data_IF_793976360467
#
_entry.id   IF_793976360467
#
_cell.length_a   1.000
_cell.length_b   1.000
_cell.length_c   1.000
_cell.angle_alpha   90.00
_cell.angle_beta   90.00
_cell.angle_gamma   90.00
#
_symmetry.space_group_name_H-M   'P 1'
#
loop_
_entity.id
_entity.type
_entity.pdbx_description
1 polymer ?
#
# COMPACT_ATOMS: atom_id res chain seq x y z
N UNK A 1 1.17 -46.84 38.65
CA UNK A 1 1.96 -45.41 39.08
C UNK A 1 2.05 -45.08 37.14
N UNK A 2 1.14 -43.82 37.18
CA UNK A 2 0.95 -43.05 35.80
C UNK A 2 1.18 -41.84 35.97
N UNK A 3 2.24 -41.08 35.76
CA UNK A 3 3.02 -40.01 35.70
C UNK A 3 1.98 -39.24 35.04
N UNK A 4 1.05 -38.15 35.25
CA UNK A 4 0.53 -37.43 34.28
C UNK A 4 1.41 -35.88 34.12
N UNK A 5 2.17 -36.04 32.88
CA UNK A 5 2.87 -34.70 32.57
C UNK A 5 1.94 -33.82 32.19
N UNK A 6 1.69 -32.17 33.00
CA UNK A 6 0.86 -30.66 32.38
C UNK A 6 2.09 -30.23 31.91
N UNK A 7 1.55 -30.29 30.34
CA UNK A 7 2.55 -29.09 29.65
C UNK A 7 1.88 -27.93 29.64
N UNK A 8 2.36 -27.05 30.70
CA UNK A 8 1.96 -26.01 31.10
C UNK A 8 2.13 -24.83 29.61
N UNK A 9 1.46 -24.80 29.03
CA UNK A 9 1.52 -23.68 27.73
C UNK A 9 1.57 -22.28 28.07
N UNK A 10 2.81 -21.35 28.10
CA UNK A 10 2.60 -20.19 28.22
C UNK A 10 2.42 -19.16 27.56
N UNK A 11 0.76 -18.94 27.58
CA UNK A 11 -0.05 -18.43 26.89
C UNK A 11 0.72 -16.81 27.00
N UNK A 12 1.65 -16.04 26.13
CA UNK A 12 1.93 -14.85 25.95
C UNK A 12 0.96 -14.00 26.57
N UNK A 13 0.30 -13.14 27.22
CA UNK A 13 -0.46 -12.47 27.11
C UNK A 13 -0.15 -11.45 26.13
N UNK A 14 -0.44 -11.29 25.10
CA UNK A 14 -0.59 -9.86 24.56
C UNK A 14 -0.96 -8.75 25.28
N UNK A 15 -0.30 -7.81 25.78
CA UNK A 15 -1.07 -5.85 26.49
C UNK A 15 -0.98 -5.42 25.56
N UNK A 16 -2.64 -5.48 25.54
CA UNK A 16 -3.23 -4.36 24.82
C UNK A 16 -2.65 -2.82 25.53
N UNK A 17 -2.25 -1.92 24.38
CA UNK A 17 -2.03 -0.73 25.38
C UNK A 17 -2.99 0.20 25.04
N UNK A 18 -3.59 0.63 26.30
CA UNK A 18 -4.98 1.79 25.94
C UNK A 18 -3.86 2.78 26.14
N UNK A 19 -4.38 3.05 24.57
CA UNK A 19 -3.52 4.97 24.59
C UNK A 19 -4.78 5.79 24.64
N UNK A 20 -4.98 6.29 26.03
CA UNK A 20 -6.03 7.65 26.66
C UNK A 20 -5.82 9.21 25.80
N UNK A 21 -4.62 9.15 25.16
CA UNK A 21 -4.33 10.27 24.72
C UNK A 21 -3.41 10.39 23.30
N UNK A 22 -3.35 11.24 22.19
CA UNK A 22 -2.79 11.03 20.81
C UNK A 22 -1.94 12.71 21.25
N UNK A 23 -0.68 12.65 20.53
CA UNK A 23 -0.07 14.33 20.50
C UNK A 23 0.35 14.37 19.25
N UNK A 24 -0.01 15.64 18.13
CA UNK A 24 -0.21 15.72 17.22
C UNK A 24 0.53 16.71 16.87
N UNK A 25 1.76 16.62 15.91
CA UNK A 25 2.82 17.52 15.55
C UNK A 25 3.16 17.85 13.68
N UNK A 26 2.64 19.01 13.73
CA UNK A 26 2.92 19.24 12.25
C UNK A 26 4.60 19.49 11.88
N UNK A 27 5.06 18.69 11.43
CA UNK A 27 6.51 18.72 11.04
C UNK A 27 6.76 19.03 9.87
N UNK A 28 5.88 18.95 8.95
CA UNK A 28 5.83 20.00 6.86
C UNK A 28 4.25 20.32 6.78
N UNK A 29 4.38 21.35 6.24
CA UNK A 29 3.01 22.27 5.61
C UNK A 29 3.43 22.50 3.98
N UNK A 30 3.01 22.20 3.24
CA UNK A 30 3.04 22.68 1.78
C UNK A 30 1.32 22.79 1.21
N UNK A 31 1.19 23.30 0.10
CA UNK A 31 0.39 23.43 -0.39
C UNK A 31 -0.14 22.13 -1.56
N UNK A 32 0.56 21.06 -1.44
CA UNK A 32 0.71 20.18 -2.26
C UNK A 32 -0.30 18.70 -1.58
N UNK A 33 -0.74 17.74 -2.48
CA UNK A 33 -1.35 16.84 -1.54
C UNK A 33 -0.17 15.55 -1.70
N UNK A 34 0.25 15.49 -0.56
CA UNK A 34 1.24 14.16 -0.19
C UNK A 34 0.43 13.43 0.41
N UNK A 35 0.31 11.96 0.11
CA UNK A 35 -0.49 10.78 0.08
C UNK A 35 0.36 9.58 0.46
N UNK A 36 1.32 9.59 0.59
CA UNK A 36 2.51 8.59 0.68
C UNK A 36 3.70 9.01 1.09
N UNK A 37 4.27 8.77 2.16
CA UNK A 37 5.63 9.15 3.12
C UNK A 37 5.69 7.20 3.42
N UNK A 38 7.23 7.16 3.75
CA UNK A 38 7.84 6.04 3.92
C UNK A 38 9.50 6.44 4.89
N UNK A 39 9.52 5.49 5.83
CA UNK A 39 10.46 6.06 6.79
C UNK A 39 11.75 5.20 6.19
N UNK A 40 12.64 6.03 5.96
CA UNK A 40 13.94 5.10 5.40
C UNK A 40 14.93 4.39 6.63
N UNK A 41 14.79 5.17 8.21
CA UNK A 41 15.30 4.26 9.02
C UNK A 41 14.40 5.60 10.00
N UNK A 42 15.00 4.81 11.70
CA UNK A 42 14.05 5.81 13.31
C UNK A 42 14.32 6.83 12.83
N UNK A 43 14.89 7.56 11.77
CA UNK A 43 14.80 9.41 12.01
C UNK A 43 15.02 10.16 11.01
N UNK A 44 14.81 9.03 9.53
CA UNK A 44 14.73 9.45 8.27
C UNK A 44 13.11 9.64 7.53
N UNK A 45 12.34 10.53 7.50
CA UNK A 45 10.69 10.13 6.75
C UNK A 45 11.27 10.96 5.31
N UNK A 46 10.82 9.81 3.86
CA UNK A 46 10.61 10.51 3.00
C UNK A 46 9.22 10.38 2.42
N UNK A 47 8.77 11.60 1.76
CA UNK A 47 7.48 11.72 0.43
C UNK A 47 7.86 11.89 -0.63
N UNK A 48 6.61 11.76 -1.19
CA UNK A 48 6.47 12.15 -2.88
C UNK A 48 4.87 12.65 -2.48
N UNK A 49 4.97 14.20 -3.40
CA UNK A 49 3.12 14.46 -3.55
C UNK A 49 2.98 14.69 -5.23
N UNK A 50 1.91 15.37 -5.32
CA UNK A 50 1.20 16.30 -6.02
C UNK A 50 2.45 17.22 -6.22
N UNK A 51 2.25 17.93 -8.08
CA UNK A 51 3.04 19.14 -8.30
C UNK A 51 4.55 18.81 -8.76
N UNK A 52 5.08 17.31 -8.12
CA UNK A 52 6.22 16.86 -8.29
C UNK A 52 6.69 16.68 -7.16
N UNK A 53 6.88 17.27 -6.31
CA UNK A 53 7.01 17.36 -5.05
C UNK A 53 7.53 16.04 -4.49
N UNK A 54 8.78 16.09 -4.06
CA UNK A 54 9.67 15.25 -3.34
C UNK A 54 10.21 15.64 -2.28
N UNK A 55 10.90 14.92 -0.79
CA UNK A 55 11.50 15.51 -0.22
C UNK A 55 11.27 14.27 1.43
N UNK A 56 12.70 14.83 1.91
CA UNK A 56 13.05 13.94 3.35
C UNK A 56 13.05 14.86 4.41
N UNK A 57 12.32 14.69 5.56
CA UNK A 57 12.68 14.69 6.36
C UNK A 57 13.36 14.35 7.53
N UNK A 58 14.30 14.81 8.61
CA UNK A 58 15.14 14.09 9.64
C UNK A 58 14.50 14.49 10.88
N UNK A 59 13.85 13.81 11.89
CA UNK A 59 12.82 13.67 12.67
C UNK A 59 13.14 14.22 13.81
N UNK A 60 14.98 13.94 13.92
CA UNK A 60 15.97 14.92 15.24
C UNK A 60 15.63 15.99 15.63
N UNK A 61 16.31 16.14 14.17
CA UNK A 61 16.33 17.88 13.92
C UNK A 61 15.10 18.81 13.20
N UNK A 62 13.91 18.68 12.62
CA UNK A 62 13.23 18.79 11.92
C UNK A 62 13.39 19.14 10.84
N UNK A 63 14.59 19.18 10.30
CA UNK A 63 15.46 19.47 8.99
C UNK A 63 14.53 18.82 7.72
N UNK A 64 13.71 19.71 7.29
CA UNK A 64 13.05 19.39 5.51
C UNK A 64 14.15 19.55 4.36
N UNK A 65 13.59 18.72 3.49
CA UNK A 65 14.69 19.02 2.43
C UNK A 65 13.41 18.71 1.29
N UNK A 66 13.31 19.70 0.53
CA UNK A 66 12.23 19.67 -0.34
C UNK A 66 12.72 19.73 -2.49
N UNK A 67 12.35 19.32 -3.29
CA UNK A 67 12.98 19.50 -4.32
C UNK A 67 11.55 19.32 -5.22
N UNK A 68 11.52 19.67 -6.61
CA UNK A 68 10.54 19.38 -7.72
C UNK A 68 11.03 18.45 -8.78
N UNK A 69 10.46 17.35 -8.96
CA UNK A 69 10.08 16.95 -10.25
C UNK A 69 9.78 17.48 -11.42
N UNK A 70 10.68 17.63 -12.69
CA UNK A 70 9.81 17.89 -14.03
C UNK A 70 10.23 16.93 -15.14
N UNK A 71 9.57 16.81 -15.60
CA UNK A 71 9.25 15.48 -17.07
C UNK A 71 8.90 16.46 -17.85
N UNK A 72 10.47 16.53 -18.68
CA UNK A 72 9.66 17.73 -20.32
C UNK A 72 8.95 19.06 -19.63
N UNK A 73 8.00 18.69 -19.66
CA UNK A 73 6.78 20.11 -19.94
C UNK A 73 5.87 19.99 -18.65
N UNK A 74 5.69 18.68 -18.54
CA UNK A 74 4.77 18.02 -17.12
C UNK A 74 5.57 17.60 -15.80
N UNK A 75 4.83 17.74 -15.34
CA UNK A 75 4.74 17.79 -13.96
C UNK A 75 4.22 16.66 -13.21
N UNK A 76 5.12 15.39 -13.09
CA UNK A 76 4.49 14.20 -12.64
C UNK A 76 3.91 14.88 -11.03
N UNK A 77 2.39 13.73 -10.90
CA UNK A 77 1.66 13.41 -9.74
C UNK A 77 2.25 12.20 -8.81
N UNK A 78 2.89 12.27 -7.80
CA UNK A 78 3.33 11.39 -7.35
C UNK A 78 2.21 10.62 -6.14
N UNK A 79 1.90 9.21 -5.93
CA UNK A 79 1.13 8.90 -5.17
C UNK A 79 1.25 7.53 -4.23
N UNK A 80 2.59 6.89 -4.90
CA UNK A 80 3.45 6.05 -4.40
C UNK A 80 4.52 6.06 -3.61
N UNK A 81 5.49 5.52 -2.61
CA UNK A 81 6.70 5.65 -2.36
C UNK A 81 6.86 4.37 -2.24
N UNK A 82 8.29 3.83 -1.76
CA UNK A 82 8.86 2.71 -1.26
C UNK A 82 10.19 2.92 -1.50
N UNK A 83 11.13 2.14 -0.24
CA UNK A 83 12.67 2.25 -0.36
C UNK A 83 13.16 0.71 -0.14
N UNK A 84 14.23 0.51 -0.67
CA UNK A 84 15.29 -0.29 0.14
C UNK A 84 16.80 -0.17 1.00
N UNK A 85 17.41 -0.21 1.21
CA UNK A 85 18.37 -0.08 2.46
C UNK A 85 19.17 0.77 1.36
N UNK A 86 19.32 1.03 0.46
CA UNK A 86 19.88 2.10 -0.34
C UNK A 86 19.04 3.28 -1.14
N UNK A 87 18.14 3.24 -1.73
CA UNK A 87 17.22 3.40 -2.45
C UNK A 87 16.09 4.12 -1.57
N UNK A 88 15.13 5.22 -2.06
CA UNK A 88 14.33 5.52 -1.78
C UNK A 88 13.46 5.76 -3.74
N UNK A 89 12.35 5.61 -3.85
CA UNK A 89 11.29 4.88 -5.01
C UNK A 89 10.12 6.21 -4.54
N UNK A 90 10.14 6.95 -6.06
CA UNK A 90 8.54 7.28 -6.40
C UNK A 90 7.71 7.12 -7.35
N UNK A 91 6.53 6.52 -7.34
CA UNK A 91 6.13 6.53 -8.91
C UNK A 91 4.55 7.79 -8.93
N UNK A 92 4.84 8.05 -10.01
CA UNK A 92 3.37 8.86 -10.42
C UNK A 92 2.11 7.86 -11.08
N UNK A 93 1.34 8.71 -10.68
CA UNK A 93 -0.05 8.38 -11.44
C UNK A 93 -0.33 8.64 -12.90
N UNK A 94 -1.18 8.82 -13.44
CA UNK A 94 -1.64 8.58 -15.07
C UNK A 94 -0.49 8.44 -15.95
N UNK A 95 -0.82 8.72 -16.89
CA UNK A 95 -0.04 8.70 -18.91
C UNK A 95 0.55 10.01 -18.85
N UNK A 96 2.41 9.83 -18.57
CA UNK A 96 2.53 9.09 -18.57
C UNK A 96 2.83 8.68 -17.22
N UNK A 97 3.05 7.61 -16.77
CA UNK A 97 3.37 6.34 -15.18
C UNK A 97 4.85 6.71 -15.14
N UNK A 98 5.04 7.22 -14.45
CA UNK A 98 7.01 8.04 -14.36
C UNK A 98 7.42 7.31 -12.67
N UNK A 99 8.17 6.18 -12.72
CA UNK A 99 9.07 5.29 -11.59
C UNK A 99 10.05 6.10 -11.71
N UNK A 100 10.77 6.97 -10.58
CA UNK A 100 11.94 7.42 -10.33
C UNK A 100 12.45 6.48 -9.11
N UNK A 101 13.83 6.15 -9.15
CA UNK A 101 14.36 5.99 -7.76
C UNK A 101 15.66 7.18 -7.44
N UNK A 102 16.34 6.70 -6.18
CA UNK A 102 17.76 7.84 -5.83
C UNK A 102 18.58 6.88 -6.55
N UNK A 103 19.69 7.67 -7.35
CA UNK A 103 21.28 7.21 -7.81
C UNK A 103 22.51 7.72 -7.07
N UNK A 104 23.30 7.42 -7.53
CA UNK A 104 24.72 7.63 -6.30
C UNK A 104 24.37 9.32 -6.74
N UNK A 105 25.37 9.88 -5.56
CA UNK A 105 24.76 11.30 -5.57
C UNK A 105 23.36 12.12 -5.05
N UNK A 106 21.94 11.46 -4.73
CA UNK A 106 21.17 11.99 -4.53
C UNK A 106 20.44 12.66 -5.38
N UNK A 107 20.23 11.93 -6.99
CA UNK A 107 19.64 11.96 -7.72
C UNK A 107 18.75 11.14 -8.26
N UNK A 108 17.63 11.37 -8.78
CA UNK A 108 16.53 10.62 -9.06
C UNK A 108 16.55 10.31 -10.74
N UNK A 109 16.81 8.64 -10.59
CA UNK A 109 16.86 8.29 -12.19
C UNK A 109 15.37 7.78 -12.82
N UNK A 110 14.98 7.69 -13.34
CA UNK A 110 14.11 7.14 -13.96
C UNK A 110 14.07 5.70 -14.72
N UNK A 111 13.15 4.77 -14.01
CA UNK A 111 13.79 3.14 -13.82
C UNK A 111 12.49 2.43 -14.44
N UNK A 112 11.21 3.21 -14.84
CA UNK A 112 10.59 2.47 -16.05
C UNK A 112 9.36 3.88 -16.13
N UNK A 113 8.77 3.71 -17.12
CA UNK A 113 7.85 4.43 -18.22
C UNK A 113 7.26 3.64 -18.75
N UNK A 114 5.44 4.00 -18.24
CA UNK A 114 4.58 3.50 -18.58
C UNK A 114 3.40 4.72 -19.82
N UNK A 115 2.94 4.39 -21.19
CA UNK A 115 2.23 5.39 -21.51
C UNK A 115 0.89 5.04 -22.38
N UNK A 116 -0.05 5.22 -22.38
CA UNK A 116 -1.03 4.93 -22.34
C UNK A 116 -2.40 5.15 -21.78
N UNK A 117 -3.81 5.00 -22.69
CA UNK A 117 -5.08 5.75 -22.17
C UNK A 117 -5.23 4.62 -20.98
N UNK A 118 -5.58 5.33 -19.98
CA UNK A 118 -5.87 4.40 -18.28
C UNK A 118 -4.97 4.09 -17.54
N UNK A 119 -3.60 4.27 -18.26
CA UNK A 119 -2.67 4.08 -17.62
C UNK A 119 -2.56 5.31 -16.02
N UNK A 120 -2.53 3.92 -14.88
CA UNK A 120 -2.73 4.63 -13.60
C UNK A 120 -2.49 3.98 -12.59
N UNK A 121 -1.27 4.28 -11.68
CA UNK A 121 -0.34 3.78 -10.54
C UNK A 121 -0.77 3.85 -9.33
N UNK A 122 -1.41 3.08 -8.09
CA UNK A 122 -1.88 2.97 -7.03
C UNK A 122 -0.87 3.43 -5.61
N UNK A 123 0.22 2.16 -5.87
CA UNK A 123 0.76 2.19 -4.58
C UNK A 123 2.18 1.29 -4.84
N UNK A 124 3.23 1.02 -4.11
CA UNK A 124 4.26 0.49 -4.27
C UNK A 124 4.88 0.10 -3.02
N UNK A 125 5.44 -1.50 -2.97
CA UNK A 125 6.13 -2.07 -2.03
C UNK A 125 7.16 -2.66 -2.30
N UNK A 126 8.53 -2.59 -1.34
CA UNK A 126 9.81 -3.48 -1.75
C UNK A 126 8.85 -4.43 -0.34
N UNK A 127 9.69 -5.80 -1.16
CA UNK A 127 9.73 -7.16 -0.38
C UNK A 127 10.70 -7.27 0.93
N UNK A 128 12.00 -6.87 -0.03
CA UNK A 128 13.75 -7.14 0.34
C UNK A 128 13.96 -5.78 -0.51
N UNK A 129 15.26 -6.05 -0.32
CA UNK A 129 16.35 -5.12 -1.29
C UNK A 129 16.38 -4.95 -2.91
N UNK A 130 15.70 -6.21 -3.23
CA UNK A 130 15.73 -6.82 -4.53
C UNK A 130 14.68 -6.87 -5.01
N UNK A 131 13.61 -7.16 -4.59
CA UNK A 131 12.03 -7.09 -4.87
C UNK A 131 10.86 -6.06 -4.72
N UNK A 132 10.07 -5.89 -5.48
CA UNK A 132 9.12 -4.94 -5.35
C UNK A 132 8.22 -5.24 -6.42
N UNK A 133 6.95 -4.63 -5.89
CA UNK A 133 6.29 -4.40 -6.90
C UNK A 133 5.19 -3.30 -6.52
N UNK A 134 4.61 -2.73 -7.76
CA UNK A 134 3.74 -2.21 -7.78
C UNK A 134 2.20 -2.08 -8.53
N UNK A 135 1.32 -1.83 -8.17
CA UNK A 135 -0.31 -1.85 -8.53
C UNK A 135 -0.75 -0.74 -9.28
N UNK A 136 -1.72 -1.05 -10.26
CA UNK A 136 -2.40 -0.01 -10.87
C UNK A 136 -3.31 -0.30 -11.23
N UNK A 137 -4.58 0.49 -12.14
CA UNK A 137 -5.82 0.09 -12.69
C UNK A 137 -5.53 -1.10 -13.25
N UNK A 138 -6.60 -1.55 -13.63
CA UNK A 138 -6.99 -2.50 -15.07
C UNK A 138 -6.70 -2.09 -16.19
N UNK A 139 -5.80 -2.94 -17.35
CA UNK A 139 -5.69 -2.58 -18.21
C UNK A 139 -6.07 -3.81 -19.48
N UNK A 140 -6.60 -3.44 -19.92
CA UNK A 140 -7.03 -4.92 -20.97
C UNK A 140 -7.19 -6.19 -20.21
N UNK A 141 -8.01 -6.23 -19.14
CA UNK A 141 -9.06 -7.38 -18.52
C UNK A 141 -8.20 -7.49 -17.00
N UNK A 142 -6.92 -7.28 -17.07
CA UNK A 142 -6.13 -7.06 -15.48
C UNK A 142 -5.79 -5.93 -14.62
N UNK A 143 -5.72 -6.47 -13.14
CA UNK A 143 -4.60 -5.13 -12.66
C UNK A 143 -3.34 -5.11 -13.17
N UNK A 144 -2.99 -3.39 -13.52
CA UNK A 144 -1.52 -3.44 -14.02
C UNK A 144 -0.45 -3.66 -12.83
N UNK A 145 0.30 -4.61 -13.04
CA UNK A 145 1.29 -4.94 -11.76
C UNK A 145 2.50 -4.82 -12.16
N UNK A 146 3.31 -4.30 -12.01
CA UNK A 146 4.63 -4.37 -12.26
C UNK A 146 5.93 -5.14 -11.14
N UNK A 147 6.77 -5.22 -11.59
CA UNK A 147 7.72 -6.33 -10.72
C UNK A 147 9.12 -5.92 -11.02
N UNK A 148 9.82 -6.13 -9.83
CA UNK A 148 11.88 -5.65 -9.71
C UNK A 148 11.96 -6.73 -9.25
N UNK A 149 13.14 -7.40 -9.69
CA UNK A 149 14.35 -8.52 -8.84
C UNK A 149 15.54 -8.24 -8.68
N UNK A 150 16.01 -6.85 -8.98
CA UNK A 150 17.11 -6.25 -9.05
C UNK A 150 17.56 -5.01 -7.84
N UNK A 151 16.17 -5.06 -7.30
CA UNK A 151 16.63 -3.62 -6.57
C UNK A 151 16.28 -2.62 -7.12
N UNK A 152 15.06 -2.75 -8.27
CA UNK A 152 14.33 -1.86 -9.04
C UNK A 152 15.14 -0.92 -10.08
N UNK A 153 16.64 -1.37 -10.29
CA UNK A 153 16.95 -0.94 -11.90
C UNK A 153 16.05 -1.55 -12.61
N UNK A 154 15.33 -2.50 -12.71
CA UNK A 154 14.53 -2.77 -14.20
C UNK A 154 12.96 -3.13 -13.45
N UNK A 155 12.33 -2.55 -14.08
CA UNK A 155 10.85 -2.80 -13.85
C UNK A 155 9.78 -3.98 -15.00
N UNK A 156 9.20 -5.26 -14.58
CA UNK A 156 8.59 -5.60 -16.31
C UNK A 156 7.39 -5.83 -15.17
N UNK A 157 6.20 -5.33 -16.33
CA UNK A 157 4.55 -5.35 -15.92
C UNK A 157 4.27 -6.92 -16.40
N UNK A 158 3.51 -7.92 -15.83
CA UNK A 158 2.85 -8.56 -15.66
C UNK A 158 1.91 -9.00 -16.78
N UNK A 159 1.99 -10.06 -17.27
CA UNK A 159 1.06 -10.22 -18.47
C UNK A 159 -0.20 -10.98 -17.96
N UNK A 160 -1.08 -10.01 -18.12
CA UNK A 160 -2.65 -10.61 -18.35
C UNK A 160 -2.94 -12.18 -17.87
N UNK A 161 -2.21 -12.98 -18.37
CA UNK A 161 -2.74 -14.49 -18.48
C UNK A 161 -1.68 -15.15 -17.37
N UNK A 162 -0.67 -13.84 -16.47
CA UNK A 162 -0.66 -14.70 -15.23
C UNK A 162 -1.42 -14.03 -14.10
N UNK A 163 -2.20 -13.27 -14.50
CA UNK A 163 -3.39 -12.68 -13.15
C UNK A 163 -4.95 -13.17 -13.49
N UNK A 164 -5.22 -12.85 -12.06
CA UNK A 164 -7.45 -12.88 -12.32
C UNK A 164 -7.38 -11.68 -13.30
N UNK A 165 -8.62 -12.20 -13.90
CA UNK A 165 -9.42 -10.79 -14.43
C UNK A 165 -9.88 -10.33 -13.51
N UNK A 166 -9.47 -8.88 -14.07
CA UNK A 166 -10.36 -7.73 -13.50
C UNK A 166 -12.00 -7.08 -14.20
N UNK A 167 -12.47 -6.69 -12.77
CA UNK A 167 -13.47 -5.91 -13.72
C UNK A 167 -13.24 -4.28 -14.22
N UNK A 168 -14.03 -4.23 -15.27
CA UNK A 168 -13.77 -2.90 -16.31
C UNK A 168 -13.38 -1.94 -15.90
N UNK A 169 -13.66 -1.76 -14.40
CA UNK A 169 -13.09 -0.59 -13.67
C UNK A 169 -12.50 -0.69 -12.38
N UNK A 170 -11.69 -2.00 -12.01
CA UNK A 170 -11.23 -2.46 -11.29
C UNK A 170 -9.84 -1.36 -11.13
N UNK A 171 -9.32 -1.38 -10.09
CA UNK A 171 -8.19 -0.92 -9.33
C UNK A 171 -8.07 -0.99 -8.14
N UNK A 172 -6.76 -0.17 -7.59
CA UNK A 172 -6.54 0.17 -6.21
C UNK A 172 -6.83 1.99 -5.94
N UNK A 173 -6.74 2.20 -4.64
CA UNK A 173 -6.65 3.37 -4.28
C UNK A 173 -5.49 4.03 -3.81
N UNK A 174 -5.09 5.11 -4.66
CA UNK A 174 -3.87 6.10 -4.52
C UNK A 174 -4.28 6.88 -3.49
N UNK A 175 -4.32 6.33 -2.42
CA UNK A 175 -5.17 7.06 -1.51
C UNK A 175 -3.61 7.42 -0.28
N UNK A 176 -3.11 6.11 0.23
CA UNK A 176 -2.55 6.00 0.94
C UNK A 176 -1.06 4.96 1.07
N UNK A 177 -0.81 4.63 -0.24
CA UNK A 177 0.33 3.84 -0.23
C UNK A 177 0.00 2.48 0.64
N UNK A 178 -1.20 2.09 0.74
CA UNK A 178 -1.13 0.83 1.72
C UNK A 178 -2.33 -0.31 1.81
N UNK A 179 -2.25 0.05 0.18
CA UNK A 179 -3.38 -1.09 -0.44
C UNK A 179 -2.66 -2.92 -1.01
N UNK A 180 -1.31 -2.51 -0.34
CA UNK A 180 -0.74 -3.58 -0.79
C UNK A 180 0.10 -4.04 0.50
N UNK A 181 0.12 -5.24 1.46
CA UNK A 181 0.80 -5.82 2.32
C UNK A 181 1.65 -7.14 1.62
N UNK A 182 2.57 -7.31 2.98
CA UNK A 182 3.29 -8.14 2.27
C UNK A 182 4.09 -8.99 3.59
N UNK A 183 3.92 -9.82 4.14
CA UNK A 183 4.94 -10.72 5.14
C UNK A 183 5.17 -12.29 4.45
N UNK A 184 6.43 -12.43 4.63
CA UNK A 184 7.38 -13.61 3.96
C UNK A 184 7.04 -13.53 2.28
N UNK A 185 6.66 -14.94 2.27
CA UNK A 185 6.62 -14.45 0.37
C UNK A 185 4.62 -14.37 0.11
N UNK A 186 4.13 -14.05 0.87
CA UNK A 186 2.31 -13.66 0.75
C UNK A 186 2.16 -12.29 0.52
N UNK A 187 2.21 -11.69 -0.80
CA UNK A 187 1.23 -10.62 -1.08
C UNK A 187 -0.04 -10.82 -1.14
N UNK A 188 -0.18 -9.32 -0.21
CA UNK A 188 -1.83 -9.07 -0.65
C UNK A 188 -1.86 -7.67 -1.29
N UNK A 189 -2.87 -8.05 -2.37
CA UNK A 189 -3.68 -5.73 -3.07
C UNK A 189 -5.01 -5.82 -2.86
N UNK A 190 -5.47 -4.87 -1.80
CA UNK A 190 -6.91 -4.91 -2.24
C UNK A 190 -7.09 -3.64 -3.48
N UNK A 191 -8.50 -3.83 -3.74
CA UNK A 191 -8.85 -3.19 -4.70
C UNK A 191 -10.75 -2.25 -4.29
N UNK A 192 -10.74 -1.78 -5.69
CA UNK A 192 -11.90 -1.10 -5.24
C UNK A 192 -12.79 -1.34 -5.69
N UNK A 193 -12.98 -2.71 -6.18
CA UNK A 193 -14.22 -3.70 -6.36
C UNK A 193 -14.30 -4.09 -4.98
N UNK A 194 -13.64 -4.17 -3.88
CA UNK A 194 -13.67 -4.74 -2.74
C UNK A 194 -13.24 -6.24 -2.77
N UNK A 195 -12.18 -6.57 -3.35
CA UNK A 195 -11.64 -7.93 -4.06
C UNK A 195 -9.92 -7.63 -3.30
N UNK A 196 -9.62 -9.09 -2.66
CA UNK A 196 -8.42 -8.73 -2.53
C UNK A 196 -7.35 -9.88 -3.46
N UNK A 197 -6.48 -9.59 -3.89
CA UNK A 197 -5.37 -10.03 -5.12
C UNK A 197 -4.37 -10.74 -3.95
N UNK A 198 -4.32 -11.93 -3.84
CA UNK A 198 -2.86 -12.80 -3.04
C UNK A 198 -2.45 -13.78 -3.55
N UNK A 199 -1.32 -13.35 -3.65
CA UNK A 199 0.01 -14.31 -3.96
C UNK A 199 0.43 -14.98 -2.91
N UNK A 200 1.06 -16.30 -2.87
CA UNK A 200 2.15 -16.98 -1.88
C UNK A 200 3.54 -17.41 -2.42
N UNK A 201 3.67 -16.29 -3.55
CA UNK A 201 4.83 -16.63 -4.14
C UNK A 201 5.64 -15.75 -4.68
N UNK A 202 5.36 -14.52 -4.02
CA UNK A 202 6.08 -13.60 -4.10
C UNK A 202 5.50 -12.50 -5.62
N UNK A 203 4.41 -13.01 -5.97
CA UNK A 203 3.83 -12.41 -7.28
C UNK A 203 3.92 -13.55 -7.87
N UNK A 204 4.62 -14.60 -7.79
CA UNK A 204 4.69 -15.59 -9.04
C UNK A 204 3.11 -15.68 -10.04
N UNK A 205 2.41 -15.91 -8.79
CA UNK A 205 0.67 -16.72 -8.78
C UNK A 205 -0.53 -15.84 -8.34
N UNK A 206 -1.47 -15.95 -8.89
CA UNK A 206 -2.50 -15.07 -7.90
C UNK A 206 -3.96 -15.48 -7.62
N UNK A 207 -4.48 -15.20 -6.84
CA UNK A 207 -5.64 -15.35 -6.49
C UNK A 207 -6.48 -14.26 -6.55
N UNK A 208 -7.96 -14.35 -6.56
CA UNK A 208 -8.91 -13.04 -6.41
C UNK A 208 -10.26 -13.94 -5.39
N UNK A 209 -9.87 -13.00 -4.14
CA UNK A 209 -10.69 -13.35 -3.22
C UNK A 209 -11.67 -12.32 -2.95
N UNK A 210 -13.07 -12.73 -2.96
CA UNK A 210 -14.23 -11.70 -2.93
C UNK A 210 -14.25 -11.77 -1.46
N UNK A 211 -14.46 -10.57 -1.04
CA UNK A 211 -14.62 -9.98 0.58
C UNK A 211 -16.08 -9.26 0.56
N UNK A 212 -16.37 -9.00 2.09
CA UNK A 212 -17.82 -8.70 2.31
C UNK A 212 -17.77 -7.00 2.01
N UNK A 213 -16.48 -6.61 2.14
CA UNK A 213 -16.50 -4.80 2.31
C UNK A 213 -17.32 -4.08 0.67
N UNK A 214 -18.12 -3.18 1.80
CA UNK A 214 -19.05 -2.23 0.57
C UNK A 214 -18.03 -1.99 -0.54
N UNK A 215 -18.86 -1.99 -2.04
CA UNK A 215 -18.22 -2.05 -2.94
C UNK A 215 -18.90 -1.92 -4.16
N UNK A 216 -20.38 -1.28 -4.01
CA UNK A 216 -20.91 -1.22 -4.87
C UNK A 216 -21.26 0.48 -5.97
N UNK A 217 -20.50 1.39 -5.58
CA UNK A 217 -20.19 2.88 -6.23
C UNK A 217 -18.42 2.42 -6.40
N UNK A 218 -17.97 3.45 -7.28
CA UNK A 218 -16.78 3.49 -7.51
C UNK A 218 -15.82 4.46 -6.52
N UNK A 219 -16.37 5.04 -5.69
CA UNK A 219 -16.32 5.60 -4.28
C UNK A 219 -15.70 4.74 -3.06
N UNK A 220 -15.97 3.19 -3.74
CA UNK A 220 -16.22 2.03 -2.16
C UNK A 220 -15.28 1.44 -2.36
N UNK A 221 -15.12 0.50 -1.93
CA UNK A 221 -13.83 -0.63 -1.73
C UNK A 221 -12.62 -0.82 -0.82
N UNK A 222 -11.50 -1.32 -0.66
CA UNK A 222 -10.30 -1.16 0.41
C UNK A 222 -9.59 -0.24 -0.19
N UNK A 223 -9.44 0.27 0.97
CA UNK A 223 -8.75 1.21 0.68
C UNK A 223 -7.20 1.01 1.48
N UNK A 224 -7.11 0.47 2.56
CA UNK A 224 -5.98 -0.56 3.25
C UNK A 224 -5.99 -1.53 3.97
N UNK A 225 -5.07 -2.03 4.08
CA UNK A 225 -4.92 -3.02 5.10
C UNK A 225 -3.69 -2.88 5.56
N UNK A 226 -3.67 -3.97 6.84
CA UNK A 226 -2.38 -4.60 7.03
C UNK A 226 -2.53 -5.94 7.63
N UNK A 227 -1.29 -5.91 8.40
CA UNK A 227 -1.61 -7.77 8.44
C UNK A 227 -0.35 -7.39 9.94
N UNK A 228 -1.07 -8.55 11.08
CA UNK A 228 -0.19 -8.58 12.38
C UNK A 228 0.70 -9.76 12.18
N UNK A 229 0.00 -10.83 11.16
CA UNK A 229 1.31 -11.60 10.58
C UNK A 229 0.66 -12.80 9.85
N UNK A 230 0.87 -13.59 8.98
CA UNK A 230 0.58 -14.07 7.92
C UNK A 230 -0.83 -14.98 8.06
N UNK A 231 -1.30 -14.78 9.28
CA UNK A 231 -2.65 -15.19 9.49
C UNK A 231 -3.70 -14.36 9.95
N UNK A 232 -3.27 -13.57 10.85
CA UNK A 232 -4.27 -12.22 11.02
C UNK A 232 -4.15 -10.64 10.02
N UNK A 233 -5.10 -10.36 9.23
CA UNK A 233 -5.31 -9.00 8.67
C UNK A 233 -6.32 -8.40 8.61
N UNK A 234 -6.41 -7.22 8.56
CA UNK A 234 -7.48 -6.26 8.61
C UNK A 234 -7.54 -5.10 7.37
N UNK A 235 -8.60 -4.83 6.85
CA UNK A 235 -8.69 -4.37 5.80
C UNK A 235 -9.78 -3.01 6.05
N UNK A 236 -9.69 -1.95 5.47
CA UNK A 236 -10.43 -1.15 5.87
C UNK A 236 -10.74 0.24 4.57
N UNK A 237 -12.27 0.17 4.73
CA UNK A 237 -12.81 0.97 3.49
C UNK A 237 -14.03 2.15 3.78
N UNK A 238 -15.02 1.74 2.74
CA UNK A 238 -15.72 2.68 3.03
C UNK A 238 -15.97 3.79 1.69
N UNK A 239 -16.52 4.87 2.00
CA UNK A 239 -17.00 5.74 0.86
C UNK A 239 -17.31 7.21 1.58
N UNK A 240 -15.97 7.66 0.36
CA UNK A 240 -15.26 8.74 0.91
C UNK A 240 -16.15 9.86 0.53
N UNK A 241 -17.69 9.89 -0.24
CA UNK A 241 -18.58 10.82 -0.45
C UNK A 241 -19.09 10.69 1.28
N UNK A 242 -19.47 9.47 1.73
CA UNK A 242 -20.33 9.33 2.76
C UNK A 242 -19.17 9.00 4.40
N UNK A 243 -18.35 9.65 4.51
CA UNK A 243 -17.36 9.30 5.30
C UNK A 243 -17.38 9.04 7.11
N UNK A 244 -19.00 9.57 7.56
CA UNK A 244 -19.41 9.17 8.68
C UNK A 244 -20.44 7.30 8.36
N UNK A 245 -20.56 7.12 7.15
CA UNK A 245 -21.13 5.74 7.23
C UNK A 245 -20.26 4.67 7.51
N UNK A 246 -21.17 3.77 8.58
CA UNK A 246 -20.27 2.56 9.59
C UNK A 246 -20.53 1.21 8.52
N UNK A 247 -21.18 1.30 7.86
CA UNK A 247 -22.04 0.19 6.78
C UNK A 247 -20.53 -0.86 6.42
N UNK A 248 -20.58 -2.05 6.55
CA UNK A 248 -19.51 -3.13 5.45
C UNK A 248 -18.67 -2.25 5.15
N UNK A 249 -17.88 -1.16 6.44
CA UNK A 249 -16.15 -0.61 6.11
C UNK A 249 -14.96 -1.51 6.39
N UNK A 250 -15.08 -2.68 7.41
CA UNK A 250 -14.17 -3.04 7.89
C UNK A 250 -14.55 -4.38 7.87
N UNK A 251 -13.11 -5.01 7.45
CA UNK A 251 -13.15 -6.50 7.53
C UNK A 251 -12.21 -7.09 8.19
N UNK A 252 -12.20 -8.66 8.45
CA UNK A 252 -10.99 -9.32 9.39
C UNK A 252 -10.75 -10.43 8.55
N UNK A 253 -9.54 -10.97 8.27
CA UNK A 253 -9.43 -12.22 8.07
C UNK A 253 -8.30 -13.06 9.05
N UNK A 254 -8.61 -14.30 9.26
CA UNK A 254 -7.90 -15.20 10.33
C UNK A 254 -6.83 -16.34 9.88
N UNK A 255 -7.01 -16.71 8.59
CA UNK A 255 -6.55 -17.54 7.43
C UNK A 255 -5.71 -17.03 6.52
N UNK A 256 -5.05 -15.96 6.84
CA UNK A 256 -4.09 -15.50 5.68
C UNK A 256 -4.73 -14.72 4.79
N UNK A 257 -5.66 -14.16 4.40
CA UNK A 257 -6.78 -13.45 3.43
C UNK A 257 -7.41 -14.71 2.82
N UNK A 258 -7.38 -15.78 2.83
CA UNK A 258 -8.14 -16.99 2.45
C UNK A 258 -10.01 -16.72 2.30
N UNK A 259 -10.15 -16.41 3.85
CA UNK A 259 -11.15 -15.80 4.03
C UNK A 259 -11.36 -14.21 4.99
N UNK A 260 -12.62 -13.29 4.19
CA UNK A 260 -12.99 -11.97 4.83
C UNK A 260 -14.06 -12.55 5.21
N UNK A 261 -14.31 -11.63 7.02
CA UNK A 261 -15.57 -11.68 7.58
C UNK A 261 -15.70 -9.99 8.30
N UNK A 262 -16.95 -9.43 7.93
CA UNK A 262 -17.06 -8.31 8.55
C UNK A 262 -17.31 -8.06 9.80
N UNK A 263 -16.20 -6.92 10.37
CA UNK A 263 -15.91 -6.47 11.65
C UNK A 263 -16.59 -5.49 11.97
N UNK A 264 -16.84 -5.38 13.08
CA UNK A 264 -17.48 -4.01 14.11
C UNK A 264 -18.45 -3.19 13.36
N UNK A 265 -19.63 -4.54 13.11
CA UNK A 265 -20.40 -3.54 11.60
C UNK A 265 -21.31 -2.20 13.08
N UNK A 266 -21.77 -1.19 12.28
CA UNK A 266 -22.32 -0.10 12.90
C UNK A 266 -21.43 0.95 13.78
N UNK A 267 -20.09 0.33 14.21
CA UNK A 267 -19.46 0.78 15.09
C UNK A 267 -17.92 1.89 14.29
N UNK A 268 -17.67 3.01 15.58
CA UNK A 268 -17.03 3.93 14.32
C UNK A 268 -15.32 3.13 14.37
N UNK A 269 -14.57 3.61 13.51
CA UNK A 269 -14.68 4.87 12.30
C UNK A 269 -15.58 4.07 11.11
N UNK A 270 -16.23 5.62 10.75
CA UNK A 270 -16.42 5.30 9.46
C UNK A 270 -14.95 5.34 8.36
N UNK A 271 -15.38 5.69 6.81
CA UNK A 271 -14.59 5.67 6.07
C UNK A 271 -13.17 6.18 6.63
N UNK A 272 -11.85 5.16 5.97
CA UNK A 272 -10.73 5.57 6.51
C UNK A 272 -9.77 5.32 5.15
N UNK A 273 -8.70 6.04 4.57
CA UNK A 273 -8.02 5.40 3.38
C UNK A 273 -6.30 4.91 4.20
N UNK A 274 -6.58 4.77 5.82
CA UNK A 274 -5.05 3.86 6.47
C UNK A 274 -5.88 3.32 7.30
N UNK A 275 -4.55 2.24 7.59
CA UNK A 275 -5.10 1.87 8.94
C UNK A 275 -3.48 0.48 8.68
N UNK A 276 -3.51 0.54 10.02
CA UNK A 276 -2.18 -0.26 10.81
C UNK A 276 -2.26 -0.35 12.33
N UNK A 277 -1.34 -2.06 11.94
CA UNK A 277 -1.06 -2.21 13.54
C UNK A 277 -0.05 -1.83 14.02
N UNK A 278 -0.25 -1.49 15.67
CA UNK A 278 1.24 -0.59 16.14
C UNK A 278 1.21 -1.50 17.93
#
# INVERSE_FOLDING_TARGET
>A
MIALVILGGCVNKETSHDYTSVKIDVIFEDSVSIRAIEFLDSNSLAFAGSDGLYGSVNLTTNKVLTKQMKFHTSIPSFRAVAHTATDFFMLSIESPALLYKTSGKGRMELVYKEEGDGVFYDAMKFMDNHRGIAVGDNQDGCLSIIITKDGGQTWKKLACEQLPEAEESEGAFAASNTNIEIIGETVWIGSTTGSVYRSNDLGGTWQKIETPILSAEPTQGIYSMDFYNESLGFAIGGDYTKPEALVANKIITRDGGRTWTLIAEGASPGYKSCVQFI
#
